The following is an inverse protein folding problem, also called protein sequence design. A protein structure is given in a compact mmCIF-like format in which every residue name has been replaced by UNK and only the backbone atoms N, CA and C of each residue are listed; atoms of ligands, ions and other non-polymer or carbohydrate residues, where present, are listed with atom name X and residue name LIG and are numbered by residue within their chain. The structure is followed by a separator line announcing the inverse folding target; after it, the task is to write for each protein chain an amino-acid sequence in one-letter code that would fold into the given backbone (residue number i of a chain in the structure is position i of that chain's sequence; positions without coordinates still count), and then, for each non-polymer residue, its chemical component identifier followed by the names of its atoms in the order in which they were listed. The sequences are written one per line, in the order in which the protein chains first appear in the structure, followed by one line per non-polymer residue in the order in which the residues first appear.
data_IF_880027943763
#
_entry.id   IF_880027943763
#
_cell.length_a   1.000
_cell.length_b   1.000
_cell.length_c   1.000
_cell.angle_alpha   90.00
_cell.angle_beta   90.00
_cell.angle_gamma   90.00
#
_symmetry.space_group_name_H-M   'P 1'
#
loop_
_entity.id
_entity.type
_entity.pdbx_description
1 polymer ?
#
# COMPACT_ATOMS: atom_id res chain seq x y z
N UNK A 1 23.76 14.01 13.76
CA UNK A 1 22.64 13.03 13.99
C UNK A 1 23.03 12.37 15.20
N UNK A 2 22.25 12.25 15.93
CA UNK A 2 22.17 11.32 17.34
C UNK A 2 21.07 9.84 16.85
N UNK A 3 20.58 10.26 15.93
CA UNK A 3 19.27 9.46 15.65
C UNK A 3 20.10 8.18 14.99
N UNK A 4 20.67 8.72 14.13
CA UNK A 4 21.81 7.52 13.21
C UNK A 4 22.77 6.78 14.07
N UNK A 5 22.99 6.93 15.15
CA UNK A 5 23.97 6.34 16.03
C UNK A 5 23.37 5.25 17.05
N UNK A 6 22.14 5.90 16.96
CA UNK A 6 20.80 4.60 17.85
C UNK A 6 20.50 3.67 17.30
N UNK A 7 21.11 2.18 17.28
CA UNK A 7 20.37 0.91 16.91
C UNK A 7 19.28 0.43 16.30
N UNK A 8 18.28 1.66 16.69
CA UNK A 8 16.88 1.86 16.73
C UNK A 8 16.19 2.87 16.15
N UNK A 9 15.03 2.13 15.44
CA UNK A 9 14.09 3.19 15.00
C UNK A 9 12.86 3.13 15.19
N UNK A 10 12.06 4.26 15.86
CA UNK A 10 10.20 4.28 16.10
C UNK A 10 9.85 4.78 14.95
N UNK A 11 8.72 3.90 15.08
CA UNK A 11 7.59 3.90 14.07
C UNK A 11 6.16 3.95 14.67
N UNK A 12 6.25 4.28 15.37
CA UNK A 12 4.97 5.06 16.13
C UNK A 12 3.32 4.79 15.32
N UNK A 13 3.64 5.91 14.01
CA UNK A 13 2.32 6.04 13.56
C UNK A 13 1.97 5.16 13.03
N UNK A 14 2.41 3.67 12.67
CA UNK A 14 2.11 2.53 11.96
C UNK A 14 1.43 1.31 12.77
N UNK A 15 0.88 0.26 12.09
CA UNK A 15 0.56 -0.74 13.03
C UNK A 15 1.12 -1.85 12.82
N UNK A 16 1.61 -2.48 13.94
CA UNK A 16 2.47 -3.39 14.03
C UNK A 16 2.32 -4.58 12.59
N UNK A 17 1.20 -4.97 11.83
CA UNK A 17 0.74 -5.47 10.57
C UNK A 17 1.41 -4.59 9.59
N UNK A 18 1.45 -3.78 9.19
CA UNK A 18 2.20 -2.70 8.33
C UNK A 18 3.38 -2.70 8.15
N UNK A 19 3.73 -2.62 9.60
CA UNK A 19 5.68 -2.96 9.73
C UNK A 19 6.00 -3.96 9.09
N UNK A 20 5.67 -5.25 10.03
CA UNK A 20 5.49 -6.62 9.69
C UNK A 20 5.90 -6.79 8.11
N UNK A 21 4.58 -6.44 7.09
CA UNK A 21 4.16 -6.63 6.01
C UNK A 21 5.79 -5.42 5.10
N UNK A 22 5.80 -4.40 5.23
CA UNK A 22 7.67 -3.97 4.92
C UNK A 22 8.48 -4.55 5.21
N UNK A 23 8.86 -5.60 6.37
CA UNK A 23 9.60 -5.81 6.70
C UNK A 23 9.53 -7.52 5.92
N UNK A 24 8.66 -7.72 5.74
CA UNK A 24 8.49 -9.41 4.71
C UNK A 24 8.76 -9.02 3.11
N UNK A 25 8.76 -7.60 3.15
CA UNK A 25 8.82 -6.66 1.76
C UNK A 25 10.11 -6.65 1.35
N UNK A 26 11.01 -6.06 2.18
CA UNK A 26 12.44 -6.12 2.26
C UNK A 26 13.02 -7.32 1.95
N UNK A 27 12.45 -8.34 2.70
CA UNK A 27 13.18 -9.64 2.71
C UNK A 27 13.05 -10.46 1.54
N UNK A 28 11.77 -10.54 0.89
CA UNK A 28 11.45 -11.30 -0.09
C UNK A 28 11.63 -10.52 -1.28
N UNK A 29 11.63 -8.95 -1.69
CA UNK A 29 11.28 -8.30 -2.88
C UNK A 29 9.73 -8.20 -3.51
N UNK A 30 9.90 -7.58 -4.48
CA UNK A 30 8.15 -7.38 -5.01
C UNK A 30 7.43 -8.50 -4.91
N UNK A 31 7.96 -9.38 -6.14
CA UNK A 31 7.12 -10.52 -6.44
C UNK A 31 7.01 -11.26 -5.61
N UNK A 32 7.65 -11.80 -4.98
CA UNK A 32 7.52 -13.02 -3.88
C UNK A 32 6.33 -11.96 -2.76
N UNK A 33 6.89 -10.67 -2.55
CA UNK A 33 5.87 -10.22 -1.23
C UNK A 33 4.35 -10.07 -2.32
N UNK A 34 4.34 -9.97 -3.37
CA UNK A 34 2.92 -9.77 -4.00
C UNK A 34 2.24 -10.93 -3.71
N UNK A 35 2.67 -12.56 -4.07
CA UNK A 35 2.31 -13.07 -3.84
C UNK A 35 2.30 -13.72 -2.89
N UNK A 36 2.89 -13.44 -1.47
CA UNK A 36 2.14 -13.37 -0.15
C UNK A 36 1.51 -12.66 0.27
N UNK A 37 1.05 -10.97 -0.26
CA UNK A 37 0.22 -10.47 0.24
C UNK A 37 -1.03 -11.14 -0.01
N UNK A 38 -1.26 -11.69 -1.19
CA UNK A 38 -2.58 -12.92 -1.94
C UNK A 38 -2.38 -13.86 -0.49
N UNK A 39 -2.17 -14.03 0.10
CA UNK A 39 -1.86 -14.95 1.12
C UNK A 39 -2.93 -14.85 2.29
N UNK A 40 -3.40 -15.89 3.27
CA UNK A 40 -4.14 -15.45 4.41
C UNK A 40 -3.40 -15.35 5.73
N UNK A 41 -2.14 -14.98 5.67
CA UNK A 41 -1.04 -14.09 6.73
C UNK A 41 -1.59 -12.99 6.46
N UNK A 42 -2.11 -12.10 5.51
CA UNK A 42 -1.93 -11.14 5.46
C UNK A 42 -3.74 -10.27 5.23
N UNK A 43 -4.37 -11.32 6.11
CA UNK A 43 -6.32 -10.98 6.17
C UNK A 43 -6.45 -10.12 6.54
N UNK A 44 -5.88 -9.30 7.94
CA UNK A 44 -6.09 -8.46 8.91
C UNK A 44 -5.12 -7.36 8.09
N UNK A 45 -4.34 -7.04 7.06
CA UNK A 45 -3.53 -6.34 6.58
C UNK A 45 -4.38 -5.09 5.96
N UNK A 46 -4.56 -3.58 6.94
CA UNK A 46 -4.70 -2.64 6.08
C UNK A 46 -3.50 -2.32 4.92
N UNK A 47 -4.19 -2.28 3.59
CA UNK A 47 -3.31 -1.80 2.40
C UNK A 47 -3.73 -0.56 2.15
N UNK A 48 -4.30 0.49 2.88
CA UNK A 48 -4.33 1.87 2.82
C UNK A 48 -2.88 2.48 3.58
N UNK A 49 -2.88 1.24 4.77
CA UNK A 49 -1.88 1.94 5.95
C UNK A 49 -0.55 1.86 5.00
N UNK A 50 -0.44 0.57 4.68
CA UNK A 50 0.50 -0.19 4.10
C UNK A 50 0.85 0.68 2.56
N UNK A 51 0.54 1.03 1.87
CA UNK A 51 0.38 2.07 0.77
C UNK A 51 0.52 3.46 1.29
N UNK A 52 0.11 4.19 2.56
CA UNK A 52 0.50 5.51 3.02
C UNK A 52 2.22 5.26 3.50
N UNK A 53 2.39 3.99 4.25
CA UNK A 53 3.71 3.69 4.93
C UNK A 53 4.94 3.79 3.85
N UNK A 54 4.07 3.54 2.17
CA UNK A 54 4.95 2.87 1.18
C UNK A 54 5.18 4.48 1.22
N UNK A 55 4.59 5.29 0.82
CA UNK A 55 4.31 6.74 0.02
C UNK A 55 5.43 7.28 1.34
N UNK A 56 5.15 7.85 2.29
CA UNK A 56 5.58 8.65 3.07
C UNK A 56 7.46 8.45 3.50
N UNK A 57 7.96 6.87 2.90
CA UNK A 57 9.18 6.79 3.20
C UNK A 57 9.90 6.36 2.08
N UNK A 58 8.82 6.86 0.45
CA UNK A 58 9.51 6.85 -0.04
C UNK A 58 10.14 5.47 -1.26
N UNK A 59 9.30 4.56 -0.81
CA UNK A 59 9.32 2.89 -1.61
C UNK A 59 9.06 2.73 -2.66
N UNK A 60 8.86 3.16 -3.43
CA UNK A 60 8.05 3.37 -4.66
C UNK A 60 7.96 1.94 -5.31
N UNK A 61 8.82 0.97 -5.58
CA UNK A 61 8.25 -0.22 -5.54
C UNK A 61 7.53 -0.85 -4.46
N UNK A 62 7.03 -0.26 -3.74
CA UNK A 62 6.20 -0.73 -2.61
C UNK A 62 5.11 -0.34 -2.97
N UNK A 63 5.01 0.94 -2.88
CA UNK A 63 3.64 1.99 -3.78
C UNK A 63 3.13 0.55 -5.00
N UNK A 64 4.06 0.39 -5.81
CA UNK A 64 3.53 -0.02 -6.84
C UNK A 64 2.63 -1.58 -6.54
N UNK A 65 3.72 -2.03 -5.40
CA UNK A 65 3.04 -3.62 -4.88
C UNK A 65 1.27 -2.65 -4.60
N UNK A 66 1.68 -2.28 -3.74
CA UNK A 66 -0.25 -2.03 -3.15
C UNK A 66 -0.93 -1.36 -4.10
N UNK A 67 -0.29 -0.72 -5.20
CA UNK A 67 -1.45 -0.68 -6.04
C UNK A 67 -1.68 -1.41 -7.20
N UNK A 68 -0.89 -2.34 -7.36
CA UNK A 68 -1.67 -3.53 -7.94
C UNK A 68 -1.97 -4.47 -7.43
N UNK A 69 -1.87 -4.77 -5.87
CA UNK A 69 -3.15 -5.51 -5.04
C UNK A 69 -4.52 -4.44 -5.00
N UNK A 70 -4.55 -3.03 -4.61
CA UNK A 70 -5.60 -2.64 -5.01
C UNK A 70 -5.96 -2.68 -6.25
N UNK A 71 -5.74 -2.79 -7.08
CA UNK A 71 -6.11 -2.93 -8.93
C UNK A 71 -6.88 -4.21 -8.62
N UNK A 72 -6.94 -5.09 -8.16
CA UNK A 72 -7.49 -6.63 -7.97
C UNK A 72 -8.33 -7.10 -7.39
N UNK A 73 -8.62 -6.05 -5.77
CA UNK A 73 -9.43 -6.49 -5.15
C UNK A 73 -10.22 -5.14 -4.76
N UNK A 74 -10.12 -3.81 -5.07
CA UNK A 74 -10.92 -2.44 -4.87
C UNK A 74 -12.22 -2.93 -5.60
N UNK A 75 -13.05 -2.53 -4.75
CA UNK A 75 -14.00 -2.31 -5.07
C UNK A 75 -15.12 -0.84 -5.12
N UNK A 76 -16.60 -0.83 -5.66
CA UNK A 76 -16.93 0.24 -6.08
C UNK A 76 -16.49 1.31 -4.15
N UNK A 77 -17.03 0.44 -3.31
CA UNK A 77 -16.56 0.95 -1.76
C UNK A 77 -15.48 1.62 -1.34
N UNK A 78 -14.45 1.37 -2.29
CA UNK A 78 -13.36 2.19 -2.26
C UNK A 78 -12.25 3.23 -3.03
N UNK A 79 -13.87 3.92 -3.56
CA UNK A 79 -13.79 4.72 -5.22
C UNK A 79 -13.50 6.03 -4.13
N UNK A 80 -14.16 6.40 -3.31
CA UNK A 80 -13.32 7.47 -2.37
C UNK A 80 -12.01 7.48 -2.06
N UNK A 81 -11.48 6.55 -1.00
CA UNK A 81 -10.25 6.18 -1.08
C UNK A 81 -9.59 6.12 -2.07
N UNK A 82 -9.72 5.74 -3.07
CA UNK A 82 -8.82 5.47 -4.85
C UNK A 82 -8.57 6.87 -4.98
N UNK A 83 -9.71 7.94 -5.16
CA UNK A 83 -9.72 9.25 -5.01
C UNK A 83 -8.81 9.28 -4.84
N UNK A 84 -8.78 9.62 -3.23
CA UNK A 84 -8.02 10.34 -2.28
C UNK A 84 -6.69 10.15 -2.56
N UNK A 85 -6.19 8.83 -2.58
CA UNK A 85 -4.83 8.09 -2.84
C UNK A 85 -4.20 8.87 -4.13
N UNK A 86 -4.58 8.69 -4.95
CA UNK A 86 -4.49 8.88 -6.04
C UNK A 86 -4.25 10.39 -5.95
N UNK A 87 -4.63 11.45 -5.86
CA UNK A 87 -4.83 12.64 -5.62
C UNK A 87 -3.22 13.25 -4.83
N UNK A 88 -3.20 12.78 -3.70
CA UNK A 88 -2.27 12.50 -2.34
C UNK A 88 -0.91 12.01 -2.59
N UNK A 89 -0.95 11.15 -3.86
CA UNK A 89 0.36 10.32 -3.83
C UNK A 89 0.56 10.40 -5.14
N UNK A 90 0.03 11.50 -6.59
CA UNK A 90 -0.06 11.63 -7.67
C UNK A 90 0.30 10.51 -8.21
N UNK A 91 -0.54 9.44 -8.01
CA UNK A 91 -0.46 8.39 -8.50
C UNK A 91 -1.63 8.18 -9.23
N UNK A 92 -1.06 8.07 -11.08
CA UNK A 92 -1.94 7.71 -12.21
C UNK A 92 -2.70 6.58 -12.54
N UNK A 93 -2.28 5.62 -12.40
CA UNK A 93 -2.29 4.13 -11.90
C UNK A 93 -4.01 4.12 -11.05
N UNK A 94 -3.21 4.79 -9.60
CA UNK A 94 -4.99 4.49 -9.02
C UNK A 94 -5.91 6.00 -9.28
N UNK A 95 -5.79 6.29 -10.18
CA UNK A 95 -6.47 7.57 -10.68
C UNK A 95 -7.39 6.86 -12.13
N UNK A 96 -6.80 6.06 -12.75
CA UNK A 96 -6.69 4.98 -13.54
C UNK A 96 -7.89 4.28 -13.04
N UNK A 97 -7.79 3.85 -12.16
CA UNK A 97 -8.62 2.18 -11.52
C UNK A 97 -9.89 3.32 -10.76
N UNK A 98 -9.51 4.70 -10.23
CA UNK A 98 -10.73 4.89 -9.32
C UNK A 98 -11.59 5.69 -10.88
N UNK A 99 -11.26 5.79 -12.18
CA UNK A 99 -12.43 6.01 -13.57
C UNK A 99 -13.02 4.76 -13.36
N UNK A 100 -12.34 3.83 -13.72
CA UNK A 100 -13.13 2.71 -14.11
C UNK A 100 -14.00 2.03 -13.37
N UNK A 101 -13.89 2.00 -11.81
CA UNK A 101 -14.48 1.10 -11.08
C UNK A 101 -15.88 2.58 -11.06
N UNK A 102 -16.05 3.94 -11.59
CA UNK A 102 -16.87 4.77 -11.30
C UNK A 102 -17.95 4.85 -12.84
N UNK A 103 -17.35 4.12 -14.02
CA UNK A 103 -18.09 3.87 -14.97
C UNK A 103 -18.88 2.76 -15.21
N UNK A 104 -18.45 1.84 -13.92
CA UNK A 104 -18.87 0.47 -13.80
C UNK A 104 -20.22 0.50 -12.92
N UNK A 105 -20.10 1.68 -12.31
CA UNK A 105 -21.48 1.74 -11.26
C UNK A 105 -22.91 2.46 -12.43
N UNK A 106 -22.54 2.86 -13.43
CA UNK A 106 -24.03 3.52 -14.03
C UNK A 106 -23.76 2.73 -15.14
N UNK A 107 -23.84 1.26 -15.29
CA UNK A 107 -24.81 0.52 -16.17
C UNK A 107 -25.39 -0.70 -15.00
#
# INVERSE_FOLDING_TARGET
MLESQEKKINLSDFSETTIRAFIDFIYLGGPDFQEKLMSTKYIDLDIWDLLEFAHRFQITTLVDCCTNFLSRLATIDDVYSLYKAAELYDNEHLKELYNELMISDVD
#
